data_IF_657112846672
#
_entry.id   IF_657112846672
#
_cell.length_a   1.000
_cell.length_b   1.000
_cell.length_c   1.000
_cell.angle_alpha   90.00
_cell.angle_beta   90.00
_cell.angle_gamma   90.00
#
_symmetry.space_group_name_H-M   'P 1'
#
loop_
_entity.id
_entity.type
_entity.pdbx_description
1 polymer ?
#
# COMPACT_ATOMS: atom_id res chain seq x y z
N UNK A 1 -6.89 -16.89 -13.24
CA UNK A 1 -5.70 -16.03 -12.30
C UNK A 1 -6.72 -15.14 -11.57
N UNK A 2 -6.17 -14.55 -10.06
CA UNK A 2 -6.94 -14.16 -8.99
C UNK A 2 -6.44 -13.21 -8.95
N UNK A 3 -6.74 -11.95 -8.35
CA UNK A 3 -6.22 -10.50 -8.11
C UNK A 3 -7.18 -10.19 -6.76
N UNK A 4 -5.86 -10.07 -5.90
CA UNK A 4 -6.43 -10.12 -4.75
C UNK A 4 -5.62 -8.44 -4.17
N UNK A 5 -6.13 -7.60 -3.50
CA UNK A 5 -5.93 -6.38 -2.77
C UNK A 5 -6.73 -5.75 -1.16
N UNK A 6 -5.81 -5.79 -0.59
CA UNK A 6 -5.75 -5.17 1.04
C UNK A 6 -5.33 -3.95 0.95
N UNK A 7 -5.51 -3.58 2.48
CA UNK A 7 -4.67 -2.77 2.89
C UNK A 7 -3.42 -3.26 3.29
N UNK A 8 -2.43 -2.30 3.55
CA UNK A 8 -0.90 -2.93 3.55
C UNK A 8 -1.04 -2.48 5.25
N UNK A 9 -1.33 -3.01 6.17
CA UNK A 9 -1.52 -2.61 7.91
C UNK A 9 -0.02 -3.28 8.14
N UNK A 10 -0.13 -2.23 9.46
CA UNK A 10 1.20 -2.14 10.48
C UNK A 10 2.46 -2.50 9.65
N UNK A 11 2.19 -1.36 8.30
CA UNK A 11 3.57 -0.92 7.66
C UNK A 11 4.58 0.23 9.00
N UNK A 12 5.83 0.10 8.67
CA UNK A 12 6.90 0.83 8.91
C UNK A 12 6.14 2.78 9.26
N UNK A 13 5.62 2.66 8.05
CA UNK A 13 5.45 4.53 8.04
C UNK A 13 4.01 4.71 8.54
N UNK A 14 2.99 3.74 9.17
CA UNK A 14 2.36 3.75 9.87
C UNK A 14 2.82 3.89 11.43
N UNK A 15 3.60 3.16 11.86
CA UNK A 15 4.24 3.00 12.97
C UNK A 15 5.24 4.69 13.35
N UNK A 16 5.79 4.83 12.46
CA UNK A 16 6.24 6.48 12.69
C UNK A 16 5.20 7.36 12.70
N UNK A 17 4.13 7.36 12.10
CA UNK A 17 3.12 8.41 11.80
C UNK A 17 2.31 7.94 13.56
N UNK A 18 1.89 6.74 13.88
CA UNK A 18 1.18 6.65 15.89
C UNK A 18 2.38 7.08 15.95
N UNK A 19 3.69 7.23 16.26
CA UNK A 19 4.74 7.75 17.08
C UNK A 19 4.35 9.16 17.20
N UNK A 20 4.28 9.72 15.93
CA UNK A 20 4.06 11.27 15.83
C UNK A 20 2.41 12.14 16.45
N UNK A 21 1.30 11.33 15.84
CA UNK A 21 0.11 11.50 16.01
C UNK A 21 -0.81 11.17 17.17
N UNK A 22 -0.18 9.88 17.53
CA UNK A 22 -0.94 8.71 18.71
C UNK A 22 -2.20 8.38 18.08
N UNK A 23 -2.17 8.16 16.96
CA UNK A 23 -3.72 7.47 15.84
C UNK A 23 -3.52 6.47 14.99
N UNK A 24 -4.16 5.70 15.41
CA UNK A 24 -4.04 4.05 15.12
C UNK A 24 -5.03 4.02 13.90
N UNK A 25 -5.01 5.00 13.06
CA UNK A 25 -6.50 5.59 11.89
C UNK A 25 -7.04 4.24 10.55
N UNK A 26 -5.72 3.78 10.65
CA UNK A 26 -6.08 2.12 9.72
C UNK A 26 -6.67 1.12 10.25
N UNK A 27 -7.09 0.77 11.66
CA UNK A 27 -7.33 -0.25 12.31
C UNK A 27 -8.81 0.01 12.34
N UNK A 28 -9.79 -0.47 12.35
CA UNK A 28 -11.02 -0.83 11.95
C UNK A 28 -11.34 -1.92 12.38
N UNK A 29 -12.86 -1.53 13.40
CA UNK A 29 -13.73 -3.18 14.22
C UNK A 29 -13.71 -3.66 13.06
N UNK A 30 -14.48 -3.66 11.88
CA UNK A 30 -15.36 -4.49 11.33
C UNK A 30 -14.25 -5.08 10.56
N UNK A 31 -12.98 -5.26 10.66
CA UNK A 31 -11.88 -5.70 9.90
C UNK A 31 -11.59 -6.94 11.01
N UNK A 32 -11.76 -8.02 10.35
CA UNK A 32 -11.37 -9.93 11.24
C UNK A 32 -10.08 -10.20 11.23
N UNK A 33 -9.30 -9.39 9.86
CA UNK A 33 -7.86 -9.70 9.58
C UNK A 33 -7.24 -8.52 8.91
N UNK A 34 -5.37 -8.31 9.54
CA UNK A 34 -5.39 -7.42 9.05
C UNK A 34 -4.09 -7.80 7.96
N UNK A 35 -3.30 -7.45 6.93
CA UNK A 35 -2.52 -7.98 6.08
C UNK A 35 -1.53 -7.06 5.76
N UNK A 36 -0.12 -7.82 5.65
CA UNK A 36 1.17 -6.87 5.17
C UNK A 36 1.55 -7.97 4.40
N UNK A 37 2.23 -7.30 3.26
CA UNK A 37 2.98 -7.87 2.17
C UNK A 37 3.38 -9.71 2.28
N UNK A 38 3.95 -10.09 3.65
CA UNK A 38 4.40 -11.09 3.67
C UNK A 38 3.43 -12.17 4.34
N UNK A 39 2.31 -11.37 4.97
CA UNK A 39 1.00 -12.27 5.43
C UNK A 39 0.03 -12.66 4.30
N UNK A 40 -0.11 -11.88 3.41
CA UNK A 40 -0.79 -11.80 1.91
C UNK A 40 -0.24 -12.94 1.04
N UNK A 41 0.94 -12.83 0.99
CA UNK A 41 1.93 -13.62 -0.18
C UNK A 41 2.13 -15.52 0.71
N UNK A 42 1.77 -15.54 1.88
CA UNK A 42 1.84 -16.63 2.72
C UNK A 42 0.81 -17.42 2.58
N UNK A 43 -0.76 -16.33 2.79
CA UNK A 43 -1.75 -17.23 2.77
C UNK A 43 -2.39 -17.96 1.59
N UNK A 44 -1.72 -17.15 0.48
CA UNK A 44 -2.30 -17.40 -0.91
C UNK A 44 -1.46 -18.46 -1.60
N UNK A 45 -0.08 -18.19 -0.86
CA UNK A 45 0.33 -19.86 -1.37
C UNK A 45 0.35 -21.08 -0.59
N UNK A 46 -0.48 -20.47 0.38
CA UNK A 46 -1.13 -21.56 1.64
C UNK A 46 -2.53 -21.87 1.08
N UNK A 47 -3.12 -21.66 0.32
CA UNK A 47 -4.18 -21.69 -0.62
C UNK A 47 -4.25 -22.28 -1.95
N UNK A 48 -2.62 -23.09 -2.24
CA UNK A 48 -2.56 -23.78 -3.84
C UNK A 48 -1.96 -22.77 -4.48
N UNK A 49 -1.93 -21.31 -4.53
CA UNK A 49 -1.65 -20.98 -5.40
C UNK A 49 0.02 -20.74 -5.89
N UNK A 50 0.12 -19.84 -6.96
CA UNK A 50 1.08 -19.63 -7.36
C UNK A 50 1.63 -18.03 -7.39
N UNK A 51 2.21 -17.10 -6.62
CA UNK A 51 2.27 -15.67 -6.60
C UNK A 51 3.16 -15.79 -8.44
N UNK A 52 2.26 -14.89 -9.22
CA UNK A 52 2.75 -13.97 -10.51
C UNK A 52 3.30 -12.95 -10.50
N UNK A 53 2.22 -12.05 -9.58
CA UNK A 53 3.45 -10.75 -9.20
C UNK A 53 2.63 -9.82 -7.88
N UNK A 54 3.14 -8.94 -7.53
CA UNK A 54 3.10 -8.75 -6.15
C UNK A 54 3.53 -7.19 -6.31
N UNK A 55 2.60 -5.96 -5.92
CA UNK A 55 2.91 -4.73 -6.03
C UNK A 55 2.25 -3.85 -4.58
N UNK A 56 2.17 -2.92 -4.29
CA UNK A 56 1.71 -2.06 -3.71
C UNK A 56 1.50 -0.64 -4.24
N UNK A 57 0.34 0.22 -3.59
CA UNK A 57 0.00 1.74 -3.97
C UNK A 57 0.64 2.54 -3.42
N UNK A 58 0.72 3.79 -3.68
CA UNK A 58 1.52 4.84 -2.74
C UNK A 58 1.45 4.75 -1.80
N UNK A 59 1.89 5.04 -0.74
CA UNK A 59 2.14 5.00 0.67
C UNK A 59 1.60 6.48 1.16
N UNK A 60 0.46 6.67 1.59
CA UNK A 60 -0.44 7.88 2.01
C UNK A 60 0.14 8.99 3.29
N UNK A 61 0.61 7.51 4.06
CA UNK A 61 1.52 8.34 5.04
C UNK A 61 2.64 9.60 4.13
N UNK A 62 3.07 9.18 3.81
CA UNK A 62 4.23 10.32 3.01
C UNK A 62 3.77 11.49 3.36
N UNK A 63 1.84 11.98 2.99
CA UNK A 63 1.72 13.09 3.42
C UNK A 63 1.23 13.43 4.66
N UNK A 64 1.06 12.99 5.46
CA UNK A 64 1.19 13.37 7.20
C UNK A 64 2.61 13.43 7.74
N UNK A 65 3.57 12.60 7.22
CA UNK A 65 4.92 12.79 7.82
C UNK A 65 5.89 14.30 6.80
N UNK A 66 5.28 14.66 5.83
CA UNK A 66 5.39 16.30 4.77
C UNK A 66 4.61 17.08 5.89
N UNK A 67 3.69 17.02 6.85
CA UNK A 67 2.50 17.89 7.44
C UNK A 67 1.59 17.73 7.22
N UNK A 68 0.84 17.18 6.17
CA UNK A 68 -0.46 17.32 5.54
C UNK A 68 -1.42 16.16 6.23
N UNK A 69 -1.52 16.15 7.62
CA UNK A 69 -2.48 15.31 8.34
C UNK A 69 -3.62 15.22 8.19
N UNK A 70 -4.29 14.41 7.04
CA UNK A 70 -5.26 14.56 6.02
C UNK A 70 -6.63 13.46 7.11
N UNK A 71 -6.00 12.91 8.49
CA UNK A 71 -6.41 12.19 9.19
C UNK A 71 -7.15 12.98 9.96
N UNK A 72 -6.81 14.73 10.95
CA UNK A 72 -7.71 15.81 11.54
C UNK A 72 -8.25 16.81 10.50
N UNK A 73 -8.00 16.05 9.33
CA UNK A 73 -8.47 17.30 8.30
C UNK A 73 -9.16 16.83 6.82
N UNK A 74 -10.35 16.90 6.91
CA UNK A 74 -10.72 16.09 5.79
C UNK A 74 -10.57 16.75 4.25
N UNK A 75 -10.28 18.25 4.24
CA UNK A 75 -9.97 19.01 3.32
C UNK A 75 -8.73 18.67 2.68
N UNK A 76 -7.82 18.28 3.61
CA UNK A 76 -6.22 18.01 3.24
C UNK A 76 -6.73 16.40 2.37
N UNK A 77 -7.14 15.61 2.63
CA UNK A 77 -7.42 14.61 2.32
C UNK A 77 -7.34 14.95 0.74
N UNK A 78 -8.75 15.39 0.14
CA UNK A 78 -8.70 15.68 -1.50
C UNK A 78 -7.43 15.93 -2.30
N UNK A 79 -6.78 17.14 -1.21
CA UNK A 79 -5.74 17.51 -2.15
C UNK A 79 -4.74 16.61 -2.31
N UNK A 80 -4.31 16.14 -0.92
CA UNK A 80 -3.36 14.72 -0.82
C UNK A 80 -3.77 13.78 -1.99
N UNK A 81 -5.14 13.74 -2.18
CA UNK A 81 -5.37 12.36 -3.17
C UNK A 81 -5.16 12.89 -4.66
N UNK A 82 -5.17 14.21 -4.64
CA UNK A 82 -5.09 14.76 -6.37
C UNK A 82 -3.50 14.99 -6.08
N UNK A 83 -2.54 15.37 -5.00
CA UNK A 83 -0.97 15.33 -5.72
C UNK A 83 -0.68 14.15 -5.96
N UNK A 84 -1.29 12.54 -5.05
CA UNK A 84 -1.09 11.42 -5.65
C UNK A 84 -1.16 11.26 -7.23
N UNK A 85 -1.92 11.42 -7.12
CA UNK A 85 -3.04 11.05 -9.12
C UNK A 85 -1.86 12.15 -9.98
N UNK A 86 -1.54 13.46 -9.65
CA UNK A 86 -0.66 13.93 -10.39
C UNK A 86 0.81 13.57 -10.64
N UNK A 87 1.48 12.73 -9.15
CA UNK A 87 2.64 12.29 -9.28
C UNK A 87 3.16 11.36 -10.08
N UNK A 88 1.83 10.40 -9.87
CA UNK A 88 1.99 8.98 -10.28
C UNK A 88 1.43 9.04 -11.90
N UNK A 89 0.77 10.06 -12.72
CA UNK A 89 0.55 10.41 -14.07
C UNK A 89 1.67 10.98 -14.48
N UNK A 90 2.57 11.82 -14.17
CA UNK A 90 3.50 12.40 -14.42
C UNK A 90 5.02 11.54 -14.22
N UNK A 91 5.23 10.71 -13.39
CA UNK A 91 5.88 9.68 -13.26
C UNK A 91 5.96 8.95 -14.58
N UNK A 92 4.71 8.33 -14.75
CA UNK A 92 3.77 7.57 -15.76
C UNK A 92 4.25 8.09 -17.24
N UNK A 93 4.31 9.22 -17.50
CA UNK A 93 3.63 9.91 -18.76
C UNK A 93 5.22 10.14 -18.86
N UNK A 94 6.54 10.79 -18.24
CA UNK A 94 7.50 11.23 -18.59
C UNK A 94 8.52 9.84 -18.33
N UNK A 95 8.86 8.82 -17.18
CA UNK A 95 9.45 8.26 -16.79
C UNK A 95 8.71 6.99 -16.30
N UNK A 96 7.90 6.08 -16.95
CA UNK A 96 7.07 4.88 -16.24
C UNK A 96 8.20 3.97 -15.27
N UNK A 97 9.72 3.82 -16.43
CA UNK A 97 10.39 2.87 -15.60
C UNK A 97 10.65 3.55 -14.31
N UNK A 98 11.22 4.76 -13.73
CA UNK A 98 11.75 5.18 -13.11
C UNK A 98 10.30 4.97 -12.03
N UNK A 99 8.81 4.77 -11.80
CA UNK A 99 8.04 4.90 -11.38
C UNK A 99 7.73 3.38 -11.20
N UNK A 100 8.04 2.49 -11.77
CA UNK A 100 8.34 0.91 -11.82
C UNK A 100 9.16 0.58 -10.85
N UNK A 101 10.76 1.75 -11.08
CA UNK A 101 11.29 0.92 -9.85
C UNK A 101 11.77 1.34 -8.83
N UNK A 102 10.60 2.60 -8.68
CA UNK A 102 10.57 3.41 -7.22
C UNK A 102 9.16 2.21 -6.61
N UNK A 103 8.53 1.87 -7.06
CA UNK A 103 7.58 1.40 -6.09
C UNK A 103 7.74 0.21 -6.49
N UNK A 104 8.89 -0.60 -6.72
CA UNK A 104 9.69 -2.43 -6.50
C UNK A 104 10.23 -2.18 -5.40
N UNK A 105 11.12 -0.60 -4.89
CA UNK A 105 11.60 -0.32 -3.63
C UNK A 105 10.58 -0.05 -2.43
N UNK A 106 9.44 0.51 -2.62
CA UNK A 106 8.25 0.53 -1.70
C UNK A 106 7.88 -0.75 -1.26
N UNK A 107 7.58 -1.96 -2.53
CA UNK A 107 7.45 -3.03 -2.40
C UNK A 107 8.47 -4.02 -1.04
N UNK A 108 9.98 -3.97 -1.40
CA UNK A 108 11.07 -4.58 -0.98
C UNK A 108 10.96 -3.74 0.66
N UNK A 109 10.55 -2.82 0.80
CA UNK A 109 10.34 -1.54 2.13
C UNK A 109 8.80 -2.34 2.57
N UNK A 110 8.35 -2.90 1.89
CA UNK A 110 6.69 -3.24 2.76
C UNK A 110 5.92 -2.43 2.89
N UNK A 111 5.94 -0.85 2.23
CA UNK A 111 5.44 0.08 2.60
C UNK A 111 4.94 0.61 1.28
N UNK A 112 3.35 0.89 1.92
CA UNK A 112 2.34 1.68 0.81
C UNK A 112 1.16 1.04 1.17
N UNK A 113 0.05 1.87 0.27
CA UNK A 113 -1.41 2.18 1.26
C UNK A 113 -2.13 0.90 0.79
N UNK A 114 -2.37 0.08 -0.23
CA UNK A 114 -2.47 -1.32 -0.15
C UNK A 114 -1.93 -1.98 -1.12
N UNK A 115 -1.88 -3.40 -0.77
CA UNK A 115 -1.05 -4.34 -1.75
C UNK A 115 -2.10 -4.94 -2.49
N UNK A 116 -1.22 -5.46 -4.05
CA UNK A 116 -2.02 -5.89 -4.67
C UNK A 116 -1.33 -7.04 -5.33
N UNK A 117 -1.40 -8.46 -5.33
CA UNK A 117 -0.87 -9.71 -5.41
C UNK A 117 -2.27 -10.99 -6.62
N UNK A 118 -1.55 -11.15 -7.42
CA UNK A 118 -1.69 -11.90 -8.62
C UNK A 118 -1.23 -13.10 -8.31
N UNK A 119 -2.59 -14.18 -7.99
CA UNK A 119 -1.94 -15.41 -7.86
C UNK A 119 -3.00 -16.24 -9.15
N UNK A 120 -2.30 -17.11 -9.55
CA UNK A 120 -2.63 -18.45 -10.46
C UNK A 120 -2.93 -20.33 -9.88
N UNK A 121 -3.64 -21.02 -10.06
CA UNK A 121 -3.99 -21.83 -9.18
C UNK A 121 -2.64 -22.82 -9.73
N UNK A 122 -1.93 -23.56 -9.00
CA UNK A 122 -1.05 -24.36 -9.11
C UNK A 122 -1.32 -25.57 -10.51
N UNK A 123 -0.93 -26.03 -11.28
CA UNK A 123 -1.21 -26.86 -11.65
C UNK A 123 -0.40 -28.03 -11.35
N UNK A 124 -1.25 -29.32 -11.44
CA UNK A 124 -0.94 -30.48 -10.65
C UNK A 124 -0.24 -31.19 -11.74
#
# INVERSE_FOLDING_TARGET
IICVEVPNDFNMLQEIVYSKINNNWWICEDHINYFNVKSINNLLIKAGLNLIHTKVTFPMEFFILMGDNYISTPELGKKSHLRRVNFEKNLTFYNKELKERLYNCFLELGIGQEIITYGRKKNE
#
